data_IF_955699636616
#
_entry.id   IF_955699636616
#
_cell.length_a   1.000
_cell.length_b   1.000
_cell.length_c   1.000
_cell.angle_alpha   90.00
_cell.angle_beta   90.00
_cell.angle_gamma   90.00
#
_symmetry.space_group_name_H-M   'P 1'
#
loop_
_entity.id
_entity.type
_entity.pdbx_description
1 polymer ?
#
# COMPACT_ATOMS: atom_id res chain seq x y z
N UNK A 1 28.69 -34.38 26.90
CA UNK A 1 27.27 -35.00 26.60
C UNK A 1 26.32 -33.52 26.80
N UNK A 2 26.02 -33.20 25.33
CA UNK A 2 25.16 -32.00 25.37
C UNK A 2 23.88 -32.73 25.57
N UNK A 3 22.64 -31.50 26.42
CA UNK A 3 21.27 -31.84 26.65
C UNK A 3 20.87 -31.15 25.68
N UNK A 4 20.28 -31.64 24.81
CA UNK A 4 18.84 -31.26 23.44
C UNK A 4 17.89 -30.10 24.18
N UNK A 5 17.81 -29.70 24.10
CA UNK A 5 16.74 -28.50 24.69
C UNK A 5 15.83 -28.93 23.49
N UNK A 6 14.53 -29.42 23.44
CA UNK A 6 13.29 -29.44 23.06
C UNK A 6 12.45 -28.34 23.52
N UNK A 7 12.25 -27.80 22.70
CA UNK A 7 11.22 -26.75 22.69
C UNK A 7 9.79 -27.32 22.21
N UNK A 8 8.74 -27.22 23.16
CA UNK A 8 7.54 -28.47 22.86
C UNK A 8 6.74 -26.92 22.14
N UNK A 9 6.26 -27.52 20.91
CA UNK A 9 5.37 -26.55 20.80
C UNK A 9 4.20 -26.82 20.79
N UNK A 10 3.21 -26.30 21.81
CA UNK A 10 1.38 -26.32 22.53
C UNK A 10 0.63 -26.13 20.91
N UNK A 11 0.25 -26.86 20.21
CA UNK A 11 -1.06 -26.67 19.24
C UNK A 11 -2.05 -26.59 20.33
N UNK A 12 -2.56 -25.73 20.30
CA UNK A 12 -3.96 -25.50 20.73
C UNK A 12 -5.17 -25.57 19.77
N UNK A 13 -5.48 -27.07 19.53
CA UNK A 13 -6.51 -27.00 18.89
C UNK A 13 -7.78 -26.38 20.06
N UNK A 14 -8.48 -25.59 19.06
CA UNK A 14 -9.92 -24.88 19.73
C UNK A 14 -11.08 -25.67 18.58
N UNK A 15 -11.37 -26.61 19.15
CA UNK A 15 -12.38 -26.83 18.18
C UNK A 15 -13.90 -26.08 18.83
N UNK A 16 -15.02 -25.23 18.12
CA UNK A 16 -16.02 -24.79 18.85
C UNK A 16 -16.47 -23.71 18.15
N UNK A 17 -17.53 -23.62 17.22
CA UNK A 17 -18.49 -22.14 17.26
C UNK A 17 -18.32 -21.17 16.90
N UNK A 18 -18.65 -20.72 15.87
CA UNK A 18 -19.46 -19.79 15.11
C UNK A 18 -18.93 -18.22 16.22
N UNK A 19 -17.72 -17.81 15.95
CA UNK A 19 -17.69 -16.41 16.07
C UNK A 19 -16.66 -16.18 15.20
N UNK A 20 -17.10 -15.03 14.72
CA UNK A 20 -16.34 -14.20 13.53
C UNK A 20 -15.39 -13.66 14.65
N UNK A 21 -13.94 -14.14 14.54
CA UNK A 21 -12.96 -13.27 14.89
C UNK A 21 -12.77 -12.24 14.75
N UNK A 22 -12.61 -11.10 15.13
CA UNK A 22 -12.77 -9.65 15.21
C UNK A 22 -10.94 -9.48 15.41
N UNK A 23 -10.48 -9.92 14.63
CA UNK A 23 -8.71 -9.86 15.08
C UNK A 23 -8.64 -8.18 15.15
N UNK A 24 -8.47 -8.07 16.67
CA UNK A 24 -7.88 -6.93 17.28
C UNK A 24 -6.40 -6.95 17.03
N UNK A 25 -6.46 -6.44 15.54
CA UNK A 25 -4.71 -6.17 15.66
C UNK A 25 -4.01 -5.21 16.80
N UNK A 26 -3.48 -5.14 17.20
CA UNK A 26 -2.51 -4.70 18.52
C UNK A 26 -1.70 -4.40 17.69
N UNK A 27 -1.30 -3.09 18.54
CA UNK A 27 -0.13 -1.78 17.68
C UNK A 27 0.96 -2.17 17.11
N UNK A 28 1.27 -3.56 17.07
CA UNK A 28 2.68 -4.04 15.95
C UNK A 28 2.69 -4.79 15.07
N UNK A 29 1.84 -4.28 14.11
CA UNK A 29 1.40 -4.74 12.68
C UNK A 29 2.85 -4.23 11.96
N UNK A 30 3.54 -4.35 11.50
CA UNK A 30 4.78 -3.34 11.22
C UNK A 30 4.56 -2.76 9.99
N UNK A 31 3.99 -1.61 9.85
CA UNK A 31 3.82 -0.66 9.05
C UNK A 31 4.47 -1.66 7.75
N UNK A 32 4.41 -1.29 6.65
CA UNK A 32 5.20 -1.16 5.48
C UNK A 32 6.06 0.26 5.81
N UNK A 33 7.63 -0.42 6.01
CA UNK A 33 8.49 0.65 6.61
C UNK A 33 8.85 1.37 5.20
N UNK A 34 8.41 2.72 4.86
CA UNK A 34 9.27 3.28 4.23
C UNK A 34 10.36 3.49 4.17
N UNK A 35 11.60 3.03 3.14
CA UNK A 35 12.91 3.52 3.44
C UNK A 35 13.82 4.23 4.28
N UNK A 36 14.64 4.50 5.04
CA UNK A 36 14.93 5.34 4.98
C UNK A 36 15.81 6.06 3.76
N UNK A 37 15.80 7.07 3.34
CA UNK A 37 16.10 7.46 2.04
C UNK A 37 15.87 8.93 1.85
N UNK A 38 17.05 9.45 1.17
CA UNK A 38 16.78 10.91 1.02
C UNK A 38 15.61 11.22 -0.41
N UNK A 39 14.72 11.50 0.41
CA UNK A 39 13.65 11.89 -0.25
C UNK A 39 13.44 13.39 -1.04
N UNK A 40 13.15 13.36 -2.48
CA UNK A 40 13.12 14.80 -2.53
C UNK A 40 11.23 15.20 -3.51
N UNK A 41 10.79 16.02 -3.57
CA UNK A 41 9.65 16.17 -4.14
C UNK A 41 9.31 15.30 -5.52
N UNK A 42 8.41 14.67 -5.73
CA UNK A 42 7.93 14.22 -6.87
C UNK A 42 8.05 15.44 -8.15
N UNK A 43 9.04 14.48 -9.13
CA UNK A 43 8.62 15.28 -10.64
C UNK A 43 8.74 13.95 -11.55
N UNK A 44 9.83 12.71 -11.24
CA UNK A 44 10.68 12.08 -11.75
C UNK A 44 9.70 11.33 -12.42
N UNK A 45 8.34 10.79 -11.94
CA UNK A 45 7.46 9.75 -12.68
C UNK A 45 6.27 10.82 -13.22
N UNK A 46 6.28 12.16 -13.37
CA UNK A 46 5.04 12.82 -13.74
C UNK A 46 5.24 12.78 -15.25
N UNK A 47 4.05 12.21 -15.71
CA UNK A 47 3.20 12.17 -17.41
C UNK A 47 3.52 10.72 -17.07
N UNK A 48 3.72 9.47 -16.10
CA UNK A 48 3.34 8.14 -16.02
C UNK A 48 2.10 7.83 -15.33
N UNK A 49 2.18 6.66 -15.95
CA UNK A 49 0.75 5.84 -15.17
C UNK A 49 1.07 4.12 -15.63
N UNK A 50 0.80 3.62 -14.11
CA UNK A 50 0.70 2.30 -14.64
C UNK A 50 -0.48 1.59 -14.38
N UNK A 51 -0.60 0.63 -14.69
CA UNK A 51 -1.79 -0.31 -14.39
C UNK A 51 -1.30 -1.35 -13.92
N UNK A 52 -1.80 -1.59 -12.52
CA UNK A 52 -1.47 -2.43 -11.08
C UNK A 52 -2.26 -3.67 -10.88
N UNK A 53 -2.12 -4.81 -10.86
CA UNK A 53 -2.95 -5.85 -10.25
C UNK A 53 -1.90 -6.80 -9.11
N UNK A 54 -2.68 -6.94 -7.62
CA UNK A 54 -2.34 -7.16 -7.03
C UNK A 54 -3.11 -8.32 -6.09
N UNK A 55 -2.44 -8.51 -4.50
CA UNK A 55 -3.46 -9.32 -4.13
C UNK A 55 -2.82 -8.61 -1.81
N UNK A 56 -4.22 -8.43 -1.41
CA UNK A 56 -3.89 -8.41 0.24
C UNK A 56 -2.63 -9.14 0.88
N UNK A 57 -2.19 -8.80 1.41
CA UNK A 57 -1.06 -9.78 1.61
C UNK A 57 -1.47 -10.55 2.74
N UNK A 58 -2.20 -10.26 3.68
CA UNK A 58 -2.53 -11.10 4.70
C UNK A 58 -3.45 -12.18 4.16
N UNK A 59 -4.41 -12.16 3.05
CA UNK A 59 -5.22 -12.97 3.16
C UNK A 59 -5.33 -13.61 1.54
N UNK A 60 -4.08 -13.24 0.90
CA UNK A 60 -3.76 -13.49 -0.37
C UNK A 60 -5.09 -13.54 -1.29
N UNK A 61 -6.19 -12.32 -1.18
CA UNK A 61 -7.16 -11.83 -2.19
C UNK A 61 -7.22 -11.10 -3.12
N UNK A 62 -7.22 -11.31 -4.19
CA UNK A 62 -6.91 -10.33 -5.28
C UNK A 62 -7.27 -9.00 -5.14
N UNK A 63 -6.59 -7.77 -5.75
CA UNK A 63 -6.87 -6.81 -5.28
C UNK A 63 -7.52 -6.59 -7.14
N UNK A 64 -8.58 -5.56 -7.32
CA UNK A 64 -9.29 -4.78 -8.31
C UNK A 64 -8.50 -4.42 -9.35
N UNK A 65 -7.74 -4.65 -10.37
CA UNK A 65 -7.29 -3.70 -10.95
C UNK A 65 -6.69 -2.03 -10.63
N UNK A 66 -5.90 -1.01 -10.61
CA UNK A 66 -5.49 -0.26 -10.74
C UNK A 66 -4.70 0.68 -11.42
N UNK A 67 -5.03 1.78 -11.46
CA UNK A 67 -3.97 2.80 -12.34
C UNK A 67 -3.49 3.68 -11.37
N UNK A 68 -2.09 3.74 -11.27
CA UNK A 68 -1.44 4.93 -10.49
C UNK A 68 -0.81 6.09 -11.84
N UNK A 69 -1.02 6.73 -11.11
CA UNK A 69 -1.03 8.00 -12.18
C UNK A 69 -0.32 9.57 -11.12
N UNK A 70 0.66 9.89 -12.14
CA UNK A 70 1.37 10.93 -11.55
C UNK A 70 1.78 11.89 -12.33
N UNK A 71 1.05 13.18 -12.12
CA UNK A 71 0.92 14.89 -12.60
C UNK A 71 1.03 15.74 -11.53
N UNK A 72 2.24 16.58 -12.13
CA UNK A 72 2.62 17.76 -11.54
C UNK A 72 3.28 17.56 -10.41
N UNK A 73 4.02 16.42 -10.24
CA UNK A 73 4.21 16.15 -8.68
C UNK A 73 3.63 15.87 -7.47
N UNK A 74 2.49 15.31 -8.23
CA UNK A 74 1.46 14.37 -7.47
C UNK A 74 0.77 13.23 -8.11
N UNK A 75 0.73 12.10 -7.24
CA UNK A 75 -0.07 10.87 -7.16
C UNK A 75 -1.73 10.34 -6.90
N UNK A 76 -2.34 9.71 -7.62
CA UNK A 76 -3.21 9.64 -7.48
C UNK A 76 -3.59 7.98 -7.66
N UNK A 77 -4.39 7.16 -7.33
CA UNK A 77 -4.83 5.92 -6.81
C UNK A 77 -6.44 5.42 -7.80
N UNK A 78 -6.43 4.78 -8.65
CA UNK A 78 -7.68 4.93 -9.54
C UNK A 78 -8.91 4.51 -8.28
N UNK A 79 -8.40 3.29 -7.94
CA UNK A 79 -9.48 2.23 -7.19
C UNK A 79 -9.71 3.54 -5.28
N UNK A 80 -8.37 4.23 -4.83
CA UNK A 80 -8.52 5.09 -3.54
C UNK A 80 -9.71 6.06 -4.34
N UNK A 81 -9.35 6.65 -5.44
CA UNK A 81 -10.36 7.56 -5.78
C UNK A 81 -11.80 7.34 -6.22
N UNK A 82 -12.26 6.07 -6.68
CA UNK A 82 -13.42 5.28 -6.24
C UNK A 82 -13.58 4.33 -5.37
N UNK A 83 -13.29 4.75 -4.56
CA UNK A 83 -13.22 3.71 -2.37
C UNK A 83 -13.89 5.46 -1.99
N UNK A 84 -13.12 6.28 -2.24
CA UNK A 84 -13.30 7.38 -1.40
C UNK A 84 -12.78 8.49 -1.92
N UNK A 85 -12.70 8.90 -3.15
CA UNK A 85 -12.12 10.48 -3.47
C UNK A 85 -11.14 10.87 -2.86
N UNK A 86 -10.31 9.58 -2.70
CA UNK A 86 -8.98 10.30 -2.24
C UNK A 86 -8.38 11.46 -2.84
N UNK A 87 -8.15 11.87 -4.26
CA UNK A 87 -8.20 12.83 -5.10
C UNK A 87 -6.16 12.76 -5.15
N UNK A 88 -5.97 13.91 -5.45
CA UNK A 88 -4.45 14.19 -5.76
C UNK A 88 -3.35 14.09 -4.74
N UNK A 89 -2.45 13.80 -4.01
CA UNK A 89 -1.35 13.76 -3.28
C UNK A 89 -0.45 13.63 -3.62
N UNK A 90 0.31 15.01 -2.69
CA UNK A 90 2.02 14.93 -2.99
C UNK A 90 2.76 13.48 -2.92
N UNK A 91 3.87 13.02 -3.90
CA UNK A 91 4.53 11.92 -4.11
C UNK A 91 6.00 12.98 -4.01
N UNK A 92 6.72 11.90 -3.52
CA UNK A 92 8.66 12.06 -3.57
C UNK A 92 8.96 11.00 -3.92
N UNK A 93 10.11 11.24 -4.78
CA UNK A 93 11.08 10.28 -4.99
C UNK A 93 12.60 10.65 -4.54
N UNK A 94 13.22 9.26 -4.68
CA UNK A 94 14.70 8.93 -4.58
C UNK A 94 15.26 8.09 -5.62
N UNK A 95 16.41 8.27 -6.27
CA UNK A 95 16.97 7.23 -7.08
C UNK A 95 18.33 6.92 -6.61
N UNK A 96 18.25 5.80 -6.88
CA UNK A 96 19.16 4.37 -7.07
C UNK A 96 19.52 3.89 -8.40
N UNK A 97 20.70 4.77 -8.59
CA UNK A 97 21.21 4.66 -10.12
C UNK A 97 19.36 4.52 -11.37
N UNK A 98 19.49 3.63 -11.87
CA UNK A 98 17.83 3.70 -12.74
C UNK A 98 17.01 3.34 -12.07
N UNK A 99 16.94 3.30 -10.89
CA UNK A 99 15.77 2.84 -9.85
C UNK A 99 15.26 3.79 -9.46
N UNK A 100 13.83 3.98 -9.71
CA UNK A 100 13.43 5.36 -8.97
C UNK A 100 12.70 4.60 -7.90
N UNK A 101 12.44 5.04 -6.82
CA UNK A 101 11.92 4.50 -5.59
C UNK A 101 10.73 6.22 -5.16
N UNK A 102 9.46 5.80 -4.92
CA UNK A 102 8.38 6.98 -4.68
C UNK A 102 8.26 6.47 -3.42
N UNK A 103 6.95 7.55 -2.92
CA UNK A 103 6.12 7.54 -1.37
C UNK A 103 4.96 8.49 -2.04
N UNK A 104 3.86 7.65 -1.25
CA UNK A 104 3.12 8.70 -1.33
C UNK A 104 2.27 8.59 0.03
N UNK A 105 1.85 9.70 0.58
CA UNK A 105 0.31 9.54 1.55
C UNK A 105 -1.15 9.73 0.58
N UNK A 106 -1.93 9.11 0.85
CA UNK A 106 -3.42 9.30 0.80
C UNK A 106 -4.11 9.01 1.82
N UNK A 107 -5.09 9.95 1.69
CA UNK A 107 -6.26 10.28 2.91
C UNK A 107 -7.40 10.42 2.33
N UNK A 108 -8.38 9.69 2.90
CA UNK A 108 -9.87 9.70 2.66
C UNK A 108 -10.30 10.89 2.97
N UNK A 109 -10.83 11.99 2.37
CA UNK A 109 -11.62 13.47 3.28
C UNK A 109 -12.63 13.09 4.35
N UNK A 110 -13.28 11.61 4.29
CA UNK A 110 -14.68 11.90 4.40
C UNK A 110 -14.69 10.43 5.59
N UNK A 111 -13.45 9.64 5.75
CA UNK A 111 -13.54 8.62 6.57
C UNK A 111 -11.87 8.31 6.52
N UNK A 112 -11.48 7.75 7.86
CA UNK A 112 -10.74 7.64 8.89
C UNK A 112 -9.49 6.46 7.80
N UNK A 113 -9.90 6.90 7.07
CA UNK A 113 -8.24 5.90 5.97
C UNK A 113 -7.52 6.99 5.58
N UNK A 114 -6.78 5.66 5.92
CA UNK A 114 -4.68 6.41 5.16
C UNK A 114 -4.22 5.12 4.53
N UNK A 115 -3.89 5.50 3.22
CA UNK A 115 -2.75 4.73 2.41
C UNK A 115 -1.31 5.01 2.13
N UNK A 116 -0.31 4.74 2.56
CA UNK A 116 0.76 4.66 2.97
C UNK A 116 1.12 3.82 1.74
N UNK A 117 1.66 4.51 0.43
CA UNK A 117 2.46 3.75 -0.65
C UNK A 117 4.30 3.96 -0.87
N UNK A 118 4.49 3.16 -1.23
CA UNK A 118 6.03 3.06 -1.72
C UNK A 118 6.72 1.80 -2.36
N UNK A 119 6.95 2.49 -3.69
CA UNK A 119 6.74 1.79 -5.13
C UNK A 119 8.18 1.71 -5.73
N UNK A 120 8.87 0.84 -6.30
CA UNK A 120 10.05 1.29 -7.30
C UNK A 120 9.45 0.85 -8.61
N UNK A 121 10.28 1.94 -9.44
CA UNK A 121 10.34 1.61 -10.71
C UNK A 121 11.59 1.04 -11.41
N UNK A 122 11.23 0.22 -12.68
CA UNK A 122 12.50 0.03 -12.75
C UNK A 122 12.37 -0.33 -14.62
N UNK A 123 12.64 0.76 -15.10
CA UNK A 123 12.17 0.89 -16.66
C UNK A 123 10.97 1.11 -16.59
N UNK A 124 10.02 -0.10 -17.18
CA UNK A 124 8.93 -0.30 -17.72
C UNK A 124 7.96 -0.71 -16.65
N UNK A 125 8.77 -1.30 -15.67
CA UNK A 125 7.96 -2.17 -14.55
C UNK A 125 7.75 -1.65 -13.15
N UNK A 126 6.54 -1.54 -12.87
CA UNK A 126 6.42 -0.95 -11.62
C UNK A 126 5.98 -1.94 -10.42
N UNK A 127 6.56 -2.34 -9.29
CA UNK A 127 6.19 -2.97 -8.23
C UNK A 127 6.13 -1.49 -7.19
N UNK A 128 4.93 -2.25 -5.85
CA UNK A 128 4.35 -1.10 -5.46
C UNK A 128 3.64 -1.94 -3.80
N UNK A 129 4.30 -1.23 -3.27
CA UNK A 129 3.65 -1.70 -1.44
C UNK A 129 2.79 -1.10 -0.88
N UNK A 130 1.40 -0.61 -0.26
CA UNK A 130 0.89 -0.26 0.26
C UNK A 130 0.12 -0.63 1.35
N UNK A 131 0.08 0.44 2.58
CA UNK A 131 -0.34 -0.13 3.81
C UNK A 131 -1.35 0.97 4.23
N UNK A 132 -2.47 0.22 3.97
CA UNK A 132 -3.68 0.85 3.93
C UNK A 132 -4.04 0.52 5.47
N UNK A 133 -4.52 1.83 6.56
CA UNK A 133 -4.79 2.62 7.52
C UNK A 133 -6.35 2.64 8.13
N UNK A 134 -7.01 1.55 8.63
CA UNK A 134 -8.42 2.46 9.05
C UNK A 134 -8.17 3.00 10.77
N UNK A 135 -8.11 4.14 10.81
CA UNK A 135 -8.24 4.64 12.28
C UNK A 135 -9.38 5.00 12.73
N UNK A 136 -9.55 4.59 13.62
CA UNK A 136 -10.97 4.65 14.68
C UNK A 136 -10.59 4.70 16.23
N UNK A 137 -11.41 5.68 16.99
CA UNK A 137 -11.12 5.93 18.17
C UNK A 137 -10.84 4.61 19.17
N UNK A 138 -11.45 3.36 18.98
CA UNK A 138 -11.60 2.14 19.62
C UNK A 138 -10.68 1.34 19.29
N UNK A 139 -10.01 1.74 17.96
CA UNK A 139 -9.49 0.22 17.16
C UNK A 139 -8.70 1.21 15.65
N UNK A 140 -7.29 0.15 15.53
CA UNK A 140 -6.94 0.64 14.25
C UNK A 140 -7.17 -0.78 13.39
N UNK A 141 -6.98 -0.81 12.06
CA UNK A 141 -6.76 -1.98 11.56
C UNK A 141 -5.93 -1.57 10.66
N UNK A 142 -5.01 -2.23 10.06
CA UNK A 142 -4.49 -2.06 8.90
C UNK A 142 -4.43 -3.70 7.66
N UNK A 143 -3.65 -3.35 6.73
CA UNK A 143 -4.11 -4.34 5.76
C UNK A 143 -2.66 -3.84 4.45
N UNK A 144 -2.22 -4.90 4.13
CA UNK A 144 -0.65 -4.68 3.61
C UNK A 144 -1.33 -4.75 1.96
N UNK A 145 -0.79 -4.22 0.61
CA UNK A 145 -1.62 -4.72 -0.55
C UNK A 145 0.17 -4.78 -1.11
N UNK A 146 0.42 -5.75 -2.38
CA UNK A 146 1.21 -5.69 -3.10
C UNK A 146 1.05 -5.63 -4.38
N UNK A 147 1.35 -4.76 -4.89
CA UNK A 147 0.74 -4.76 -6.41
C UNK A 147 2.18 -4.86 -7.57
N UNK A 148 1.91 -5.08 -8.86
CA UNK A 148 2.59 -5.03 -9.91
C UNK A 148 2.45 -4.99 -11.03
N UNK A 149 2.87 -4.07 -12.08
CA UNK A 149 2.57 -3.89 -13.40
C UNK A 149 3.52 -2.68 -14.47
N UNK A 150 2.87 -2.38 -15.32
CA UNK A 150 3.65 -1.45 -16.09
C UNK A 150 2.89 -0.71 -17.30
N UNK A 151 3.70 0.49 -17.98
CA UNK A 151 3.30 0.95 -18.06
C UNK A 151 1.54 1.35 -18.69
N UNK A 152 0.58 2.52 -18.85
CA UNK A 152 -0.51 2.40 -19.39
C UNK A 152 -1.29 3.83 -19.85
N UNK A 153 -1.39 4.57 -20.41
CA UNK A 153 -2.15 5.70 -20.28
C UNK A 153 -3.06 6.14 -19.33
N UNK A 154 -2.44 7.58 -18.92
CA UNK A 154 -2.96 7.95 -17.87
C UNK A 154 -4.78 8.11 -17.65
N UNK A 155 -5.50 7.82 -16.83
CA UNK A 155 -6.84 7.93 -16.87
C UNK A 155 -6.62 9.22 -16.22
N UNK A 156 -6.86 10.68 -17.10
CA UNK A 156 -7.07 11.64 -16.56
C UNK A 156 -8.38 11.83 -16.60
N UNK A 157 -9.74 11.78 -15.35
CA UNK A 157 -10.52 11.89 -15.28
C UNK A 157 -10.43 12.88 -15.01
N UNK A 158 -11.37 14.05 -15.75
CA UNK A 158 -11.65 15.65 -16.06
C UNK A 158 -11.87 16.09 -14.51
N UNK A 159 -10.87 16.94 -13.55
CA UNK A 159 -11.78 17.69 -12.82
C UNK A 159 -12.89 18.28 -13.72
N UNK A 160 -14.08 17.88 -13.25
CA UNK A 160 -15.33 18.99 -12.84
C UNK A 160 -15.00 19.98 -12.34
N UNK A 161 -15.02 20.97 -12.82
CA UNK A 161 -14.81 22.60 -11.62
C UNK A 161 -16.23 23.12 -11.13
#
# INVERSE_FOLDING_TARGET
VTPILQAAAAAVVALGTGATAVTVMTKDVPDFAVPDRQWQPGAELDGRAFRLSGAITETGADLPETVLSFVDGRFQSSRCQIYCEFGWNDYRTSRDGETIHFTSTTRCPDAPHTVVWYGIVEGDEMRVEGTWTTRRWYWTRQINLLAEGSPTSPKVEAISG
#
